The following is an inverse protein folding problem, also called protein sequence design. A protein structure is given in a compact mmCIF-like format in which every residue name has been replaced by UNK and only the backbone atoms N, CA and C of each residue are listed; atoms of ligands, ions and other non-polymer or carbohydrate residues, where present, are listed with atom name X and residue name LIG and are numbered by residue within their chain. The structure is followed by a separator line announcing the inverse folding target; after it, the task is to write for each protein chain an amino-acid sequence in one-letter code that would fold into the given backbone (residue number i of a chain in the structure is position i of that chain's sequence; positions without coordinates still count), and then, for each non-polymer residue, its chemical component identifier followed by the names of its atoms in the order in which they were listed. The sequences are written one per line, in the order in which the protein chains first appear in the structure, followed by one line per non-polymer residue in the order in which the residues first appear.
data_IF_069362229274
#
_entry.id   IF_069362229274
#
_cell.length_a   1.000
_cell.length_b   1.000
_cell.length_c   1.000
_cell.angle_alpha   90.00
_cell.angle_beta   90.00
_cell.angle_gamma   90.00
#
_symmetry.space_group_name_H-M   'P 1'
#
loop_
_entity.id
_entity.type
_entity.pdbx_description
1 polymer ?
#
# COMPACT_ATOMS: atom_id res chain seq x y z
N UNK A 1 32.34 24.53 69.08
CA UNK A 1 33.39 23.64 67.94
C UNK A 1 33.06 24.52 66.61
N UNK A 2 33.90 25.26 66.07
CA UNK A 2 34.32 25.80 65.28
C UNK A 2 34.34 25.09 64.05
N UNK A 3 33.54 24.61 62.78
CA UNK A 3 34.77 24.53 61.40
C UNK A 3 33.27 25.14 59.97
N UNK A 4 34.39 26.00 59.02
CA UNK A 4 33.76 26.95 58.22
C UNK A 4 34.30 26.35 56.86
N UNK A 5 33.53 26.30 55.85
CA UNK A 5 34.65 26.15 54.66
C UNK A 5 33.41 25.22 53.16
N UNK A 6 32.97 24.99 52.54
CA UNK A 6 33.39 26.37 51.51
C UNK A 6 32.71 26.55 50.10
N UNK A 7 33.08 27.67 49.79
CA UNK A 7 32.00 28.46 48.70
C UNK A 7 32.35 27.54 47.52
N UNK A 8 31.26 26.50 46.48
CA UNK A 8 31.38 26.20 45.80
C UNK A 8 30.31 26.83 44.77
N UNK A 9 31.21 27.48 43.39
CA UNK A 9 30.44 28.28 42.51
C UNK A 9 29.83 27.09 41.46
N UNK A 10 28.31 27.43 41.12
CA UNK A 10 27.81 26.24 40.36
C UNK A 10 28.17 27.29 39.22
N UNK A 11 28.74 26.75 38.16
CA UNK A 11 28.82 27.40 36.92
C UNK A 11 27.45 26.35 36.43
N UNK A 12 26.57 26.95 36.43
CA UNK A 12 25.17 26.56 35.39
C UNK A 12 25.87 25.88 34.16
N UNK A 13 26.28 24.93 33.96
CA UNK A 13 26.78 23.82 32.77
C UNK A 13 25.01 23.91 31.69
N UNK A 14 25.57 24.51 30.98
CA UNK A 14 24.09 24.35 29.81
C UNK A 14 23.51 23.18 28.93
N UNK A 15 23.38 22.54 29.94
CA UNK A 15 22.42 20.92 29.55
C UNK A 15 20.59 21.14 29.48
N UNK A 16 20.37 22.38 30.07
CA UNK A 16 19.06 23.04 30.51
C UNK A 16 18.20 22.86 29.20
N UNK A 17 18.33 22.52 27.81
CA UNK A 17 18.36 22.82 26.85
C UNK A 17 18.22 21.51 26.00
N UNK A 18 18.39 20.33 26.52
CA UNK A 18 17.87 19.08 25.73
C UNK A 18 16.12 18.92 25.64
N UNK A 19 15.77 19.61 24.95
CA UNK A 19 14.61 19.17 24.16
C UNK A 19 14.26 17.79 23.31
N UNK A 20 13.60 16.72 24.10
CA UNK A 20 13.29 15.74 23.56
C UNK A 20 12.82 15.63 22.42
N UNK A 21 13.15 15.38 21.11
CA UNK A 21 12.93 15.32 20.09
C UNK A 21 11.90 14.56 19.42
N UNK A 22 11.92 13.29 20.57
CA UNK A 22 10.77 12.25 20.57
C UNK A 22 8.97 12.86 20.15
N UNK A 23 9.46 14.15 21.32
CA UNK A 23 7.70 14.86 20.43
C UNK A 23 7.23 15.07 19.34
N UNK A 24 8.33 15.55 18.98
CA UNK A 24 8.01 16.27 17.12
C UNK A 24 8.33 15.29 16.48
N UNK A 25 8.94 13.36 16.95
CA UNK A 25 8.44 12.43 15.28
C UNK A 25 6.85 11.92 16.15
N UNK A 26 6.30 12.16 16.84
CA UNK A 26 5.06 11.78 17.14
C UNK A 26 3.91 12.36 16.78
N UNK A 27 4.00 14.11 16.55
CA UNK A 27 3.19 15.05 15.47
C UNK A 27 3.00 14.17 14.19
N UNK A 28 2.17 13.65 13.92
CA UNK A 28 1.83 12.98 12.35
C UNK A 28 2.86 12.23 11.59
N UNK A 29 2.56 10.87 11.73
CA UNK A 29 3.13 10.09 11.48
C UNK A 29 2.29 10.45 9.82
N UNK A 30 2.57 11.39 8.89
CA UNK A 30 1.82 11.42 7.61
C UNK A 30 2.88 11.40 6.63
N UNK A 31 3.46 11.20 6.43
CA UNK A 31 5.06 11.09 5.99
C UNK A 31 4.85 10.21 5.08
N UNK A 32 3.83 8.52 5.45
CA UNK A 32 3.82 8.11 4.50
C UNK A 32 2.77 8.17 3.21
N UNK A 33 1.66 9.30 3.86
CA UNK A 33 0.82 9.73 2.90
C UNK A 33 1.58 10.93 1.59
N UNK A 34 2.46 11.62 2.47
CA UNK A 34 2.74 12.64 1.76
C UNK A 34 4.15 12.07 0.78
N UNK A 35 4.68 10.95 1.23
CA UNK A 35 5.38 9.64 0.62
C UNK A 35 4.48 9.62 -0.94
N UNK A 36 3.75 9.18 -0.81
CA UNK A 36 2.65 8.29 -1.60
C UNK A 36 2.11 9.69 -2.73
N UNK A 37 1.83 10.52 -2.60
CA UNK A 37 1.48 11.70 -3.01
C UNK A 37 2.40 12.15 -3.35
N UNK A 38 3.67 12.49 -2.96
CA UNK A 38 4.65 13.20 -4.11
C UNK A 38 4.77 11.54 -4.99
N UNK A 39 5.20 10.49 -4.55
CA UNK A 39 5.35 9.23 -6.05
C UNK A 39 4.47 9.19 -7.09
N UNK A 40 3.13 9.78 -6.05
CA UNK A 40 1.97 9.33 -7.52
C UNK A 40 2.43 10.49 -8.55
N UNK A 41 2.57 12.03 -7.92
CA UNK A 41 2.65 13.42 -8.44
C UNK A 41 3.79 13.00 -9.66
N UNK A 42 5.15 12.34 -9.10
CA UNK A 42 5.86 12.09 -9.83
C UNK A 42 5.88 11.47 -11.33
N UNK A 43 4.64 10.27 -11.23
CA UNK A 43 4.40 9.55 -12.06
C UNK A 43 3.18 10.67 -13.29
N UNK A 44 3.14 11.76 -12.81
CA UNK A 44 1.74 12.14 -13.47
C UNK A 44 2.93 13.43 -14.80
N UNK A 45 2.09 12.88 -16.26
CA UNK A 45 2.81 13.87 -16.94
C UNK A 45 1.54 15.25 -17.45
N UNK A 46 2.22 16.19 -16.49
CA UNK A 46 0.96 17.40 -16.98
C UNK A 46 -0.17 16.97 -16.21
N UNK A 47 -1.35 17.39 -16.54
CA UNK A 47 -2.83 17.15 -15.89
C UNK A 47 -3.28 15.47 -16.22
N UNK A 48 -2.18 14.28 -16.59
CA UNK A 48 -2.85 12.93 -16.68
C UNK A 48 -2.64 12.34 -15.54
N UNK A 49 -3.65 11.45 -15.18
CA UNK A 49 -3.69 10.86 -14.26
C UNK A 49 -2.74 9.56 -14.75
N UNK A 50 -2.17 8.83 -13.64
CA UNK A 50 -1.21 8.00 -14.05
C UNK A 50 -2.06 6.74 -14.13
N UNK A 51 -1.60 5.92 -15.34
CA UNK A 51 -1.88 4.40 -15.32
C UNK A 51 -1.63 3.92 -14.39
N UNK A 52 -2.18 2.82 -14.04
CA UNK A 52 -1.91 1.55 -13.39
C UNK A 52 -0.66 0.54 -13.57
N UNK A 53 -0.32 0.68 -14.51
CA UNK A 53 0.79 -0.19 -15.06
C UNK A 53 1.88 0.46 -14.88
N UNK A 54 2.40 2.05 -14.36
CA UNK A 54 2.93 3.00 -14.56
C UNK A 54 3.79 2.66 -12.41
N UNK A 55 2.57 2.14 -11.56
CA UNK A 55 2.96 1.84 -10.28
C UNK A 55 3.85 1.16 -9.82
N UNK A 56 5.44 1.42 -10.15
CA UNK A 56 6.25 0.14 -9.80
C UNK A 56 6.35 0.38 -8.16
N UNK A 57 5.79 -1.22 -7.27
CA UNK A 57 5.78 -1.35 -6.03
C UNK A 57 7.13 -0.98 -5.01
N UNK A 58 7.58 -1.30 -6.02
CA UNK A 58 9.53 -1.08 -5.63
C UNK A 58 9.72 0.53 -5.33
N UNK A 59 8.88 1.66 -6.14
CA UNK A 59 8.93 3.17 -5.71
C UNK A 59 8.31 3.53 -3.88
N UNK A 60 7.17 2.54 -3.75
CA UNK A 60 7.04 2.50 -2.67
C UNK A 60 7.54 1.37 -1.30
N UNK A 61 8.44 1.18 -1.66
CA UNK A 61 8.58 -0.25 -0.54
C UNK A 61 8.68 0.37 1.05
N UNK A 62 9.02 1.33 1.41
CA UNK A 62 8.86 1.95 2.52
C UNK A 62 7.27 2.13 3.44
N UNK A 63 6.28 2.08 2.49
CA UNK A 63 5.18 2.86 2.79
C UNK A 63 4.37 1.67 2.20
N UNK A 64 5.00 0.52 1.80
CA UNK A 64 3.85 -0.47 1.20
C UNK A 64 3.09 -1.53 1.98
N UNK A 65 3.73 -1.50 3.47
CA UNK A 65 2.59 -2.05 4.35
C UNK A 65 1.39 -1.30 4.75
N UNK A 66 1.04 0.21 4.27
CA UNK A 66 0.07 1.03 4.84
C UNK A 66 -0.35 1.42 3.38
N UNK A 67 -0.10 1.14 2.46
CA UNK A 67 -0.14 0.88 0.81
C UNK A 67 -1.78 0.06 0.37
N UNK A 68 -2.53 0.82 -0.18
CA UNK A 68 -3.84 -0.72 -0.98
C UNK A 68 -4.18 0.08 -2.22
N UNK A 69 -4.33 -1.05 -2.88
CA UNK A 69 -5.27 -0.54 -3.85
C UNK A 69 -6.19 -0.80 -4.05
N UNK A 70 -7.34 0.66 -4.64
CA UNK A 70 -8.98 0.03 -4.90
C UNK A 70 -9.14 0.10 -6.42
N UNK A 71 -10.26 -0.70 -6.37
CA UNK A 71 -11.03 -0.58 -7.98
C UNK A 71 -12.53 -0.52 -7.32
N UNK A 72 -13.03 0.58 -8.50
CA UNK A 72 -14.76 1.23 -8.57
C UNK A 72 -15.20 -0.04 -9.15
N UNK A 73 -16.62 -0.76 -8.68
CA UNK A 73 -17.57 -1.82 -9.01
C UNK A 73 -18.70 -1.46 -9.39
N UNK A 74 -19.07 -0.48 -8.40
CA UNK A 74 -20.71 0.78 -9.16
C UNK A 74 -20.37 2.45 -8.03
N UNK A 75 -20.92 3.13 -8.67
CA UNK A 75 -21.19 4.61 -8.15
C UNK A 75 -20.64 4.26 -6.55
N UNK A 76 -19.79 5.31 -5.71
CA UNK A 76 -19.93 4.86 -4.58
C UNK A 76 -19.22 3.99 -3.75
N UNK A 77 -19.09 2.15 -4.71
CA UNK A 77 -18.54 1.47 -4.21
C UNK A 77 -17.12 0.98 -4.86
N UNK A 78 -16.19 1.01 -3.83
CA UNK A 78 -14.76 0.74 -4.08
C UNK A 78 -14.43 -0.71 -3.27
N UNK A 79 -13.33 -1.86 -4.12
CA UNK A 79 -13.14 -2.83 -3.53
C UNK A 79 -11.81 -2.85 -3.17
N UNK A 80 -11.36 -3.56 -2.41
CA UNK A 80 -9.51 -3.90 -2.25
C UNK A 80 -9.38 -4.97 -3.02
N UNK A 81 -8.32 -4.38 -4.03
CA UNK A 81 -7.93 -5.78 -4.48
C UNK A 81 -6.36 -5.85 -4.27
N UNK A 82 -5.72 -4.89 -3.52
CA UNK A 82 -4.61 -5.10 -2.77
C UNK A 82 -4.46 -4.38 -1.19
N UNK A 83 -3.67 -5.11 -0.47
CA UNK A 83 -3.59 -4.28 0.48
C UNK A 83 -2.25 -4.84 1.75
N UNK A 84 -1.73 -3.88 2.06
CA UNK A 84 -0.72 -4.16 2.71
C UNK A 84 -0.85 -4.78 4.21
N UNK A 85 0.12 -4.99 4.77
CA UNK A 85 0.17 -5.60 5.89
C UNK A 85 -0.96 -5.18 7.06
N UNK A 86 -0.54 -3.79 7.34
CA UNK A 86 -0.82 -2.81 8.08
C UNK A 86 -2.31 -2.25 8.03
N UNK A 87 -3.10 -2.51 6.44
CA UNK A 87 -4.11 -2.71 6.66
C UNK A 87 -4.95 -3.98 7.00
N UNK A 88 -4.74 -5.21 6.66
CA UNK A 88 -5.25 -6.01 7.43
C UNK A 88 -5.12 -5.75 8.52
N UNK A 89 -4.35 -5.85 9.32
CA UNK A 89 -4.28 -5.58 10.71
C UNK A 89 -5.56 -5.01 11.53
N UNK A 90 -5.64 -3.45 10.77
CA UNK A 90 -6.30 -2.55 11.30
C UNK A 90 -8.08 -3.08 10.99
N UNK A 91 -8.46 -4.25 9.93
CA UNK A 91 -9.41 -4.87 9.59
C UNK A 91 -9.36 -6.08 10.42
N UNK A 92 -7.98 -6.64 11.13
CA UNK A 92 -8.41 -8.26 11.90
C UNK A 92 -8.49 -8.98 11.05
N UNK A 93 -8.22 -8.77 9.62
CA UNK A 93 -8.50 -10.04 8.34
C UNK A 93 -7.54 -9.45 7.41
N UNK A 94 -7.39 -10.52 6.18
CA UNK A 94 -7.08 -9.98 4.68
C UNK A 94 -8.75 -9.21 4.09
N UNK A 95 -8.35 -8.09 3.88
CA UNK A 95 -9.50 -7.13 3.25
C UNK A 95 -9.70 -7.68 1.69
N UNK A 96 -8.79 -8.05 0.95
CA UNK A 96 -9.09 -8.23 -0.36
C UNK A 96 -10.54 -8.52 -0.54
N UNK A 97 -10.74 -8.03 -1.65
CA UNK A 97 -12.00 -8.19 -2.18
C UNK A 97 -13.41 -7.15 -1.47
N UNK A 98 -13.02 -6.65 -0.28
CA UNK A 98 -13.87 -6.33 0.54
C UNK A 98 -14.06 -4.49 0.26
N UNK A 99 -14.99 -4.34 0.51
CA UNK A 99 -15.56 -2.56 0.07
C UNK A 99 -14.57 -1.84 1.09
N UNK A 100 -14.14 -0.81 0.69
CA UNK A 100 -13.47 0.23 1.21
C UNK A 100 -14.24 0.75 2.41
N UNK A 101 -15.82 0.93 2.51
CA UNK A 101 -16.88 1.94 3.13
C UNK A 101 -17.09 0.40 4.89
N UNK A 102 -16.46 -0.51 4.56
CA UNK A 102 -16.62 -1.37 5.30
C UNK A 102 -15.28 -1.12 6.84
N UNK A 103 -14.86 -0.43 6.33
CA UNK A 103 -14.16 0.25 6.99
C UNK A 103 -14.62 1.36 8.34
N UNK A 104 -15.47 1.95 7.89
CA UNK A 104 -16.48 2.65 8.32
C UNK A 104 -18.02 2.70 8.91
N UNK A 105 -18.10 3.48 9.99
CA UNK A 105 -19.69 2.72 10.75
C UNK A 105 -20.33 3.30 9.74
N UNK A 106 -21.30 3.46 10.02
CA UNK A 106 -22.93 3.71 9.26
C UNK A 106 -22.81 4.82 8.80
N UNK A 107 -22.77 5.34 9.99
CA UNK A 107 -23.25 7.16 9.59
C UNK A 107 -22.00 8.00 8.43
N UNK A 108 -20.34 7.50 8.79
CA UNK A 108 -19.67 7.66 7.97
C UNK A 108 -19.49 7.17 6.22
N UNK A 109 -20.48 6.17 6.12
CA UNK A 109 -20.49 5.31 4.52
C UNK A 109 -20.56 6.17 4.13
N UNK A 110 -21.60 6.98 4.18
CA UNK A 110 -22.72 7.55 3.46
C UNK A 110 -21.50 9.12 2.78
N UNK A 111 -20.50 9.42 3.65
CA UNK A 111 -20.06 10.25 3.09
C UNK A 111 -18.82 10.07 2.60
N UNK A 112 -18.19 8.97 2.92
CA UNK A 112 -17.01 8.10 1.82
C UNK A 112 -17.39 7.29 0.43
N UNK A 113 -18.49 7.03 0.43
CA UNK A 113 -19.14 6.44 -0.80
C UNK A 113 -19.45 7.86 -1.55
N UNK A 114 -20.05 8.95 -0.90
CA UNK A 114 -19.73 10.22 -2.11
C UNK A 114 -18.78 10.80 -2.56
N UNK A 115 -17.81 10.78 -1.74
CA UNK A 115 -16.37 11.67 -1.86
C UNK A 115 -16.00 10.11 -3.07
N UNK A 116 -16.15 8.71 -3.10
CA UNK A 116 -15.03 8.29 -4.05
C UNK A 116 -15.69 8.33 -5.04
N UNK A 117 -17.48 8.25 -5.32
CA UNK A 117 -17.83 8.72 -6.23
C UNK A 117 -17.59 9.79 -7.00
N UNK A 118 -17.55 11.28 -6.22
CA UNK A 118 -16.94 12.52 -7.05
C UNK A 118 -15.50 12.20 -7.57
N UNK A 119 -14.35 11.45 -6.78
CA UNK A 119 -13.31 11.30 -6.50
C UNK A 119 -13.13 10.61 -8.43
N UNK A 120 -14.07 9.65 -8.85
CA UNK A 120 -13.94 8.95 -10.07
C UNK A 120 -14.52 9.29 -11.10
N UNK A 121 -15.23 10.16 -11.10
CA UNK A 121 -16.28 10.83 -11.56
C UNK A 121 -15.65 12.21 -12.24
N UNK A 122 -15.07 13.11 -11.35
CA UNK A 122 -14.27 14.21 -11.59
C UNK A 122 -12.69 13.82 -10.62
N UNK A 123 -11.76 13.42 -11.61
CA UNK A 123 -10.48 13.20 -10.48
C UNK A 123 -9.97 14.06 -9.65
N UNK A 124 -10.13 13.35 -8.51
CA UNK A 124 -9.53 14.50 -7.36
C UNK A 124 -8.62 13.84 -6.26
N UNK A 125 -7.96 14.18 -5.48
CA UNK A 125 -7.24 13.57 -4.40
C UNK A 125 -8.18 13.91 -3.42
N UNK A 126 -8.33 12.50 -2.30
CA UNK A 126 -9.10 12.54 -1.15
C UNK A 126 -7.97 12.54 -0.13
N UNK A 127 -8.50 13.00 0.51
CA UNK A 127 -7.65 13.02 2.23
C UNK A 127 -8.72 13.23 3.37
N UNK A 128 -8.49 11.85 4.22
CA UNK A 128 -9.97 11.89 5.11
C UNK A 128 -8.89 12.05 6.67
N UNK A 129 -9.59 12.20 7.47
CA UNK A 129 -8.65 12.58 9.11
C UNK A 129 -10.23 11.85 9.72
N UNK A 130 -9.74 10.73 10.07
CA UNK A 130 -10.58 9.25 11.30
C UNK A 130 -10.01 9.59 12.27
N UNK A 131 -11.03 9.05 13.35
CA UNK A 131 -10.97 8.41 14.44
C UNK A 131 -11.93 7.25 15.09
N UNK A 132 -11.32 6.26 16.09
CA UNK A 132 -12.31 5.64 15.87
C UNK A 132 -13.05 5.77 17.77
N UNK A 133 -14.36 5.28 17.58
CA UNK A 133 -14.76 5.49 18.83
C UNK A 133 -14.36 5.03 20.19
N UNK A 134 -13.96 5.38 21.41
CA UNK A 134 -13.34 5.04 22.75
C UNK A 134 -14.90 3.76 23.03
N UNK A 135 -13.95 2.69 23.35
CA UNK A 135 -14.49 2.13 24.17
C UNK A 135 -14.05 1.66 25.70
N UNK A 136 -14.96 0.87 26.11
CA UNK A 136 -14.27 0.84 27.94
C UNK A 136 -13.13 -0.10 27.45
N UNK A 137 -12.94 -0.95 26.66
CA UNK A 137 -11.57 -2.08 26.52
C UNK A 137 -10.23 -1.04 25.69
N UNK A 138 -11.12 -0.01 24.84
CA UNK A 138 -9.69 0.65 23.96
C UNK A 138 -9.73 1.73 24.10
N UNK A 139 -9.34 2.39 23.95
CA UNK A 139 -9.01 4.04 23.72
C UNK A 139 -9.24 4.52 22.43
N UNK A 140 -9.30 5.72 22.62
CA UNK A 140 -10.00 6.44 21.16
C UNK A 140 -8.60 6.17 20.58
N UNK A 141 -8.31 6.19 18.55
CA UNK A 141 -7.14 6.16 18.20
C UNK A 141 -7.78 6.84 16.77
N UNK A 142 -6.63 7.55 16.64
CA UNK A 142 -7.34 8.78 15.21
C UNK A 142 -6.02 7.99 13.85
N UNK A 143 -6.42 8.29 12.71
CA UNK A 143 -5.87 7.54 11.59
C UNK A 143 -6.41 8.95 10.47
N UNK A 144 -5.28 8.30 9.81
CA UNK A 144 -5.20 9.39 8.08
C UNK A 144 -4.89 8.26 7.19
N UNK A 145 -5.83 8.75 6.07
CA UNK A 145 -6.17 8.10 4.54
C UNK A 145 -5.89 9.21 3.55
N UNK A 146 -5.22 8.66 2.45
CA UNK A 146 -5.23 9.84 1.28
C UNK A 146 -5.38 8.70 -0.03
N UNK A 147 -6.36 8.70 -1.02
CA UNK A 147 -6.93 7.99 -1.99
C UNK A 147 -6.36 9.14 -3.36
N UNK A 148 -5.49 8.53 -4.16
CA UNK A 148 -5.57 8.93 -5.29
C UNK A 148 -5.64 8.37 -6.67
N UNK A 149 -6.66 8.90 -7.35
CA UNK A 149 -7.08 8.22 -8.49
C UNK A 149 -6.38 7.40 -9.18
N UNK A 150 -6.24 6.67 -10.13
CA UNK A 150 -5.55 5.72 -11.27
C UNK A 150 -6.16 5.56 -12.37
N UNK A 151 -5.83 5.32 -13.50
CA UNK A 151 -6.34 4.70 -14.87
C UNK A 151 -6.49 3.31 -14.85
N UNK A 152 -7.40 2.45 -15.60
CA UNK A 152 -6.84 1.36 -15.53
C UNK A 152 -6.23 0.79 -16.35
N UNK A 153 -6.65 -0.06 -17.06
CA UNK A 153 -5.88 -0.77 -18.61
C UNK A 153 -6.55 -0.43 -19.65
N UNK A 154 -7.65 -0.06 -19.34
CA UNK A 154 -9.12 0.29 -20.48
C UNK A 154 -8.51 2.03 -20.66
N UNK A 155 -8.21 2.30 -19.96
CA UNK A 155 -8.29 4.00 -19.83
C UNK A 155 -8.89 5.04 -18.91
N UNK A 156 -9.79 4.17 -18.51
CA UNK A 156 -10.74 4.97 -18.05
C UNK A 156 -10.26 5.16 -16.26
N UNK A 157 -10.78 6.01 -15.55
CA UNK A 157 -10.68 6.54 -13.84
C UNK A 157 -11.15 5.32 -12.99
N UNK A 158 -11.35 4.08 -12.91
CA UNK A 158 -11.77 2.96 -12.29
C UNK A 158 -10.65 2.52 -10.83
N UNK A 159 -9.59 2.96 -10.98
CA UNK A 159 -8.58 2.27 -9.55
C UNK A 159 -8.21 3.64 -9.22
N UNK A 160 -7.60 3.31 -7.46
CA UNK A 160 -7.55 4.43 -7.06
C UNK A 160 -6.24 3.70 -5.84
N UNK A 161 -5.16 4.24 -5.52
CA UNK A 161 -4.05 4.22 -4.94
C UNK A 161 -4.22 4.82 -3.70
N UNK A 162 -4.29 3.73 -2.37
CA UNK A 162 -4.67 4.15 -1.20
C UNK A 162 -3.32 4.13 -0.16
N UNK A 163 -3.10 5.46 0.86
CA UNK A 163 -2.66 5.12 2.35
C UNK A 163 -3.23 5.15 3.15
N UNK A 164 -2.94 4.07 4.74
CA UNK A 164 -4.04 4.49 5.48
C UNK A 164 -2.94 4.29 6.54
N UNK A 165 -2.83 5.13 7.66
CA UNK A 165 -2.04 5.62 9.08
C UNK A 165 -2.82 5.81 9.89
N UNK A 166 -2.83 5.02 11.18
CA UNK A 166 -3.08 5.05 12.39
C UNK A 166 -2.19 4.88 13.62
N UNK A 167 -2.88 6.01 14.31
CA UNK A 167 -1.60 6.00 15.77
C UNK A 167 -1.78 4.98 16.79
N UNK A 168 -1.14 4.21 16.88
CA UNK A 168 -0.90 3.64 17.93
C UNK A 168 -1.01 2.23 17.26
N UNK A 169 -0.26 1.03 18.12
CA UNK A 169 0.01 -0.63 17.94
C UNK A 169 -1.03 -1.38 17.27
N UNK A 170 -0.56 -2.31 16.46
CA UNK A 170 -0.74 -3.51 15.73
C UNK A 170 -2.41 -3.60 16.54
N UNK A 171 -3.81 -3.57 16.10
CA UNK A 171 -4.94 -4.34 16.38
C UNK A 171 -4.92 -5.74 15.52
N UNK A 172 -5.59 -6.75 16.30
CA UNK A 172 -6.44 -8.47 15.95
C UNK A 172 -7.41 -8.00 15.64
N UNK A 173 -8.36 -6.72 15.85
CA UNK A 173 -9.66 -6.79 15.56
C UNK A 173 -10.19 -6.02 14.92
N UNK A 174 -11.53 -6.21 14.00
CA UNK A 174 -11.49 -5.38 12.99
C UNK A 174 -11.74 -3.68 13.91
N UNK A 175 -11.18 -2.66 13.38
CA UNK A 175 -11.77 -1.03 13.65
C UNK A 175 -12.52 -0.70 12.68
N UNK A 176 -13.45 0.64 13.22
CA UNK A 176 -14.23 1.04 12.89
C UNK A 176 -14.23 2.50 12.93
N UNK A 177 -13.78 3.04 12.01
CA UNK A 177 -13.65 4.75 11.88
C UNK A 177 -14.70 5.71 11.41
N UNK A 178 -14.71 6.80 12.25
CA UNK A 178 -15.83 7.94 12.06
C UNK A 178 -14.97 8.73 10.96
N UNK A 179 -15.39 9.67 10.24
CA UNK A 179 -14.48 10.77 9.64
C UNK A 179 -15.31 11.64 10.18
N UNK A 180 -14.07 12.48 10.56
CA UNK A 180 -13.89 14.09 11.18
C UNK A 180 -13.73 15.02 10.14
N UNK A 181 -13.07 14.91 9.11
CA UNK A 181 -12.72 15.97 8.04
C UNK A 181 -12.65 15.31 6.48
N UNK A 182 -13.16 15.33 5.52
CA UNK A 182 -12.49 14.80 4.02
C UNK A 182 -12.54 16.02 3.37
N UNK A 183 -11.11 16.04 2.66
CA UNK A 183 -10.84 17.27 1.59
C UNK A 183 -11.11 16.88 0.63
N UNK A 184 -11.07 17.36 -0.63
CA UNK A 184 -11.25 17.09 -1.91
C UNK A 184 -10.22 18.08 -2.28
N UNK A 185 -9.10 17.72 -3.24
CA UNK A 185 -8.10 18.51 -4.07
C UNK A 185 -8.51 18.15 -5.28
N UNK A 186 -8.98 19.45 -6.69
CA UNK A 186 -8.96 18.91 -7.72
C UNK A 186 -7.38 18.59 -8.68
N UNK A 187 -7.06 17.78 -9.25
CA UNK A 187 -6.17 17.65 -9.81
C UNK A 187 -6.18 18.80 -11.08
N UNK A 188 -5.29 19.68 -10.53
CA UNK A 188 -4.89 20.66 -11.91
C UNK A 188 -3.50 20.36 -12.17
N UNK A 189 -3.50 21.43 -13.24
CA UNK A 189 -1.88 21.53 -13.85
C UNK A 189 -0.75 21.96 -12.86
N UNK A 190 0.31 21.04 -12.88
CA UNK A 190 1.39 21.09 -12.48
C UNK A 190 1.86 22.01 -13.66
N UNK A 191 2.02 23.54 -13.18
CA UNK A 191 2.12 24.48 -13.23
C UNK A 191 3.91 23.88 -13.24
N UNK A 192 4.38 22.91 -13.68
CA UNK A 192 5.93 23.57 -13.57
C UNK A 192 6.38 24.73 -13.45
N UNK A 193 6.36 25.57 -12.54
CA UNK A 193 7.45 26.69 -12.24
C UNK A 193 8.92 26.69 -12.80
N UNK A 194 8.11 27.18 -14.19
CA UNK A 194 9.10 28.08 -14.79
C UNK A 194 10.24 29.19 -13.58
N UNK A 195 10.58 28.31 -12.61
CA UNK A 195 11.44 28.43 -11.49
C UNK A 195 12.03 26.69 -11.01
N UNK A 196 13.01 26.60 -11.72
CA UNK A 196 14.21 26.40 -11.40
C UNK A 196 14.40 26.97 -10.53
N UNK A 197 15.06 27.06 -9.21
CA UNK A 197 15.90 28.66 -9.06
C UNK A 197 16.66 28.52 -10.19
N UNK A 198 16.93 29.61 -10.43
CA UNK A 198 18.07 30.23 -11.03
C UNK A 198 18.71 30.12 -9.63
N UNK A 199 19.86 29.74 -10.04
CA UNK A 199 21.13 29.72 -8.80
C UNK A 199 21.71 31.05 -8.64
N UNK A 200 21.39 31.78 -8.49
CA UNK A 200 21.43 33.55 -8.50
C UNK A 200 22.61 33.32 -7.34
N UNK A 201 23.60 32.49 -7.75
CA UNK A 201 25.11 32.98 -7.27
C UNK A 201 24.99 34.33 -7.62
N UNK A 202 25.06 35.58 -7.17
CA UNK A 202 25.78 36.48 -7.27
C UNK A 202 26.89 35.91 -7.24
N UNK A 203 27.60 36.35 -9.22
CA UNK A 203 28.87 36.73 -9.65
C UNK A 203 29.93 37.39 -8.09
N UNK A 204 30.62 36.13 -7.98
CA UNK A 204 31.45 37.03 -6.96
C UNK A 204 32.29 38.26 -7.60
N UNK A 205 32.00 39.37 -7.39
CA UNK A 205 32.82 39.92 -8.04
C UNK A 205 34.49 39.98 -7.85
N UNK A 206 35.02 39.41 -8.81
CA UNK A 206 36.50 39.43 -9.36
C UNK A 206 37.13 40.23 -8.56
N UNK A 207 37.81 39.92 -7.48
CA UNK A 207 38.89 40.98 -6.80
C UNK A 207 39.63 41.45 -8.26
N UNK A 208 39.65 42.55 -8.05
CA UNK A 208 40.63 43.40 -9.06
C UNK A 208 42.14 43.11 -9.05
N UNK A 209 43.32 41.70 -8.67
CA UNK A 209 44.18 41.59 -8.22
C UNK A 209 45.24 40.58 -9.15
N UNK A 210 44.14 39.71 -9.25
CA UNK A 210 44.29 38.08 -9.91
C UNK A 210 44.63 38.51 -11.56
N UNK A 211 44.65 39.76 -12.67
CA UNK A 211 44.51 39.74 -13.86
C UNK A 211 46.20 39.49 -14.43
N UNK A 212 46.87 38.51 -13.71
CA UNK A 212 48.57 38.25 -14.20
C UNK A 212 48.65 37.34 -13.86
N UNK A 213 47.84 36.01 -14.46
CA UNK A 213 48.61 34.27 -14.96
C UNK A 213 48.15 33.99 -15.79
N UNK A 214 49.50 33.87 -16.98
CA UNK A 214 49.23 32.98 -18.05
C UNK A 214 48.31 31.84 -17.91
N UNK A 215 47.18 31.95 -18.86
CA UNK A 215 45.75 31.03 -18.82
C UNK A 215 46.52 29.69 -19.73
N UNK A 216 46.70 28.84 -19.20
CA UNK A 216 46.85 27.41 -19.56
C UNK A 216 45.67 27.23 -20.93
N UNK A 217 46.91 26.90 -21.66
CA UNK A 217 45.99 26.31 -23.46
C UNK A 217 45.76 24.77 -23.19
N UNK A 218 44.18 25.11 -22.68
CA UNK A 218 43.75 23.16 -22.82
C UNK A 218 43.49 22.59 -23.97
N UNK A 219 44.46 22.74 -25.61
CA UNK A 219 44.46 22.01 -26.82
C UNK A 219 46.07 21.49 -26.26
N UNK A 220 46.07 21.10 -25.80
CA UNK A 220 46.92 19.43 -25.52
C UNK A 220 46.95 18.60 -24.15
N UNK A 221 46.58 17.15 -24.32
CA UNK A 221 47.38 15.98 -24.24
C UNK A 221 47.41 15.88 -22.34
N UNK A 222 46.66 15.38 -21.90
CA UNK A 222 46.58 14.53 -20.91
C UNK A 222 48.24 14.66 -20.20
N UNK A 223 48.66 15.00 -19.13
CA UNK A 223 49.51 14.58 -18.00
C UNK A 223 49.25 13.26 -17.42
N UNK A 224 50.13 12.17 -17.64
CA UNK A 224 50.26 10.75 -16.05
C UNK A 224 50.34 11.93 -14.86
N UNK A 225 49.37 11.80 -13.88
CA UNK A 225 49.91 12.63 -12.52
C UNK A 225 50.57 11.06 -12.32
N UNK A 226 51.59 10.96 -11.96
CA UNK A 226 52.21 9.77 -11.05
C UNK A 226 52.55 10.40 -9.78
N UNK A 227 51.30 10.04 -8.72
CA UNK A 227 50.74 10.12 -7.46
C UNK A 227 49.92 9.63 -6.86
N UNK A 228 49.78 8.89 -6.19
CA UNK A 228 49.28 8.04 -4.82
C UNK A 228 47.70 8.40 -5.34
N UNK A 229 47.04 7.49 -6.09
CA UNK A 229 46.09 7.20 -6.18
C UNK A 229 45.55 5.58 -6.63
N UNK A 230 45.07 5.15 -6.02
CA UNK A 230 44.27 3.68 -6.36
C UNK A 230 43.65 3.52 -8.03
N UNK A 231 44.25 2.39 -8.64
CA UNK A 231 43.72 2.26 -9.90
C UNK A 231 42.64 2.00 -10.62
N UNK A 232 41.66 3.08 -10.94
CA UNK A 232 40.45 2.74 -10.94
C UNK A 232 40.11 1.86 -12.02
N UNK A 233 40.34 0.68 -11.82
CA UNK A 233 39.78 -0.60 -12.60
C UNK A 233 39.08 0.10 -13.94
N UNK A 234 39.48 -0.13 -14.60
CA UNK A 234 38.80 -0.19 -16.02
C UNK A 234 38.30 -1.17 -16.34
N UNK A 235 36.93 -1.50 -16.04
CA UNK A 235 36.21 -2.21 -16.26
C UNK A 235 35.97 -2.90 -17.69
N UNK A 236 37.68 -3.05 -18.20
CA UNK A 236 37.33 -4.04 -19.42
C UNK A 236 36.52 -5.40 -20.07
N UNK A 237 34.95 -4.91 -20.12
CA UNK A 237 33.76 -5.98 -20.37
C UNK A 237 34.68 -6.64 -21.91
N UNK A 238 35.08 -7.58 -21.66
CA UNK A 238 35.34 -8.60 -22.77
C UNK A 238 33.68 -8.66 -22.99
N UNK A 239 33.20 -8.39 -24.06
CA UNK A 239 31.55 -8.73 -24.63
C UNK A 239 32.18 -10.37 -24.79
N UNK A 240 31.82 -11.40 -24.26
CA UNK A 240 31.47 -13.26 -24.14
C UNK A 240 30.10 -12.34 -25.41
N UNK A 241 30.03 -12.91 -26.81
CA UNK A 241 28.99 -12.26 -27.39
C UNK A 241 27.44 -13.00 -26.90
N UNK A 242 26.74 -12.18 -26.83
CA UNK A 242 25.26 -12.99 -26.18
C UNK A 242 24.85 -13.82 -26.90
N UNK A 243 25.17 -14.22 -28.33
CA UNK A 243 24.75 -15.28 -28.64
C UNK A 243 25.63 -16.76 -28.61
N UNK A 244 26.73 -16.57 -27.28
CA UNK A 244 27.51 -17.51 -26.96
C UNK A 244 26.75 -17.99 -25.25
N UNK A 245 26.00 -16.84 -24.58
CA UNK A 245 25.25 -17.10 -23.77
C UNK A 245 24.32 -17.74 -23.54
N UNK A 246 23.48 -17.31 -25.01
CA UNK A 246 22.36 -17.60 -25.46
C UNK A 246 22.68 -19.13 -25.45
N UNK A 247 23.74 -19.68 -26.36
CA UNK A 247 23.86 -21.03 -26.96
C UNK A 247 24.09 -22.00 -25.24
N UNK A 248 24.59 -21.68 -24.89
CA UNK A 248 25.22 -21.85 -23.50
C UNK A 248 24.19 -22.73 -22.36
N UNK A 249 22.75 -21.13 -22.41
CA UNK A 249 21.87 -21.41 -21.98
C UNK A 249 20.74 -22.86 -22.32
N UNK A 250 20.54 -22.44 -23.95
CA UNK A 250 19.76 -23.88 -24.34
C UNK A 250 19.96 -24.80 -24.30
N UNK A 251 21.51 -25.11 -24.30
CA UNK A 251 22.12 -26.57 -24.10
C UNK A 251 21.80 -27.01 -22.67
N UNK A 252 22.05 -26.30 -21.99
CA UNK A 252 22.01 -26.59 -20.22
C UNK A 252 19.93 -27.07 -20.20
N UNK A 253 19.29 -26.51 -20.82
CA UNK A 253 17.65 -26.74 -20.24
C UNK A 253 17.45 -27.76 -20.94
N UNK A 254 18.29 -28.06 -22.32
CA UNK A 254 17.99 -29.38 -23.33
C UNK A 254 18.62 -30.68 -22.18
N UNK A 255 19.62 -30.68 -21.49
CA UNK A 255 20.29 -31.53 -20.94
C UNK A 255 19.08 -31.85 -19.47
N UNK A 256 18.70 -30.68 -18.63
CA UNK A 256 17.91 -30.44 -17.69
C UNK A 256 16.62 -31.37 -18.51
N UNK A 257 15.85 -31.18 -19.23
CA UNK A 257 14.89 -31.83 -19.98
C UNK A 257 15.05 -33.56 -20.21
N UNK A 258 16.42 -33.65 -20.79
CA UNK A 258 16.40 -34.94 -20.68
C UNK A 258 16.67 -35.51 -19.55
N UNK A 259 17.53 -35.33 -18.79
CA UNK A 259 17.22 -35.76 -17.33
C UNK A 259 16.29 -36.06 -17.02
N UNK A 260 14.93 -35.19 -17.00
CA UNK A 260 13.88 -35.29 -16.40
C UNK A 260 12.89 -36.51 -17.32
N UNK A 261 13.23 -36.87 -18.44
CA UNK A 261 12.67 -37.39 -19.37
C UNK A 261 12.95 -39.20 -18.72
N UNK A 262 14.94 -38.67 -18.75
CA UNK A 262 15.16 -40.01 -17.96
C UNK A 262 14.98 -40.42 -16.82
N UNK A 263 14.33 -39.66 -15.97
CA UNK A 263 13.95 -40.23 -14.78
C UNK A 263 12.26 -40.37 -14.44
N UNK A 264 11.88 -39.94 -15.58
CA UNK A 264 10.39 -40.33 -15.16
C UNK A 264 10.47 -42.01 -16.29
N UNK A 265 11.54 -42.49 -16.23
CA UNK A 265 11.32 -44.02 -17.09
C UNK A 265 11.95 -44.96 -16.55
N UNK A 266 12.03 -45.65 -15.40
CA UNK A 266 12.38 -46.62 -15.04
C UNK A 266 11.32 -47.50 -14.19
N UNK A 267 11.48 -48.65 -14.21
CA UNK A 267 10.74 -49.87 -14.91
C UNK A 267 9.32 -50.34 -14.44
N UNK A 268 8.27 -51.01 -15.30
CA UNK A 268 7.16 -51.87 -14.94
C UNK A 268 7.33 -52.89 -13.36
N UNK A 269 6.43 -52.95 -12.61
CA UNK A 269 6.38 -54.02 -12.10
C UNK A 269 5.10 -54.51 -12.02
N UNK A 270 4.46 -55.62 -12.26
CA UNK A 270 3.86 -57.08 -12.77
C UNK A 270 2.75 -56.86 -11.91
N UNK A 271 1.52 -57.17 -12.47
CA UNK A 271 0.33 -58.16 -12.08
C UNK A 271 -0.66 -57.79 -10.80
N UNK A 272 -1.72 -56.85 -11.27
CA UNK A 272 -2.79 -57.28 -10.27
C UNK A 272 -3.96 -57.50 -11.23
N UNK A 273 -4.79 -57.86 -10.72
CA UNK A 273 -6.17 -58.46 -11.41
C UNK A 273 -7.54 -57.65 -10.77
N UNK A 274 -8.04 -57.11 -11.92
CA UNK A 274 -9.42 -56.61 -11.06
C UNK A 274 -10.48 -57.22 -10.76
N UNK A 275 -11.14 -57.14 -9.96
CA UNK A 275 -13.00 -58.02 -9.44
C UNK A 275 -13.63 -56.60 -9.51
N UNK A 276 -15.10 -57.30 -10.59
CA UNK A 276 -16.13 -56.58 -10.57
C UNK A 276 -17.07 -55.41 -10.12
N UNK A 277 -17.42 -54.62 -10.06
CA UNK A 277 -18.13 -53.82 -10.01
C UNK A 277 -19.76 -53.89 -9.73
N UNK A 278 -20.81 -53.98 -9.20
CA UNK A 278 -21.95 -54.41 -9.11
C UNK A 278 -22.81 -53.13 -8.85
N UNK A 279 -23.47 -52.71 -10.25
CA UNK A 279 -24.50 -51.47 -10.16
C UNK A 279 -25.72 -51.72 -9.65
N UNK A 280 -26.62 -50.94 -8.37
CA UNK A 280 -27.58 -51.52 -8.03
C UNK A 280 -28.60 -50.12 -8.96
N UNK A 281 -29.11 -50.03 -9.39
CA UNK A 281 -30.16 -49.55 -10.02
C UNK A 281 -31.47 -49.69 -9.10
N UNK A 282 -31.96 -48.40 -9.04
CA UNK A 282 -33.08 -47.90 -8.04
C UNK A 282 -34.38 -47.14 -8.79
N UNK A 283 -35.11 -47.80 -8.91
CA UNK A 283 -36.38 -47.21 -9.92
C UNK A 283 -37.70 -47.08 -8.66
N UNK A 284 -37.65 -45.78 -9.17
CA UNK A 284 -39.40 -45.39 -8.30
C UNK A 284 -40.62 -45.70 -8.02
N UNK A 285 -41.35 -45.79 -6.86
CA UNK A 285 -42.45 -45.69 -6.90
C UNK A 285 -43.31 -45.73 -5.62
N UNK A 286 -44.24 -44.44 -5.94
CA UNK A 286 -45.76 -44.03 -4.86
C UNK A 286 -46.09 -44.02 -3.41
N UNK A 287 -46.57 -43.10 -3.30
CA UNK A 287 -47.62 -42.87 -2.83
C UNK A 287 -47.98 -43.01 -1.16
N UNK A 288 -48.35 -41.76 -0.76
CA UNK A 288 -49.45 -41.75 0.65
C UNK A 288 -49.46 -42.29 1.67
N UNK A 289 -49.70 -41.27 3.09
CA UNK A 289 -50.39 -41.43 3.80
C UNK A 289 -50.01 -41.49 5.36
N UNK A 290 -50.93 -40.13 6.16
CA UNK A 290 -50.54 -40.50 7.68
C UNK A 290 -49.29 -39.83 8.41
N UNK A 291 -49.37 -38.90 8.64
CA UNK A 291 -50.40 -38.13 9.86
C UNK A 291 -49.91 -38.55 11.40
N UNK A 292 -49.17 -37.40 12.00
CA UNK A 292 -49.31 -37.29 13.72
C UNK A 292 -47.96 -37.97 13.92
N UNK A 293 -47.22 -36.75 14.50
CA UNK A 293 -46.77 -36.31 16.17
C UNK A 293 -45.51 -35.15 16.33
N UNK A 294 -45.43 -34.46 16.40
CA UNK A 294 -44.85 -33.70 17.47
C UNK A 294 -44.33 -33.52 18.70
N UNK A 295 -43.64 -33.39 19.78
CA UNK A 295 -43.38 -33.90 21.24
C UNK A 295 -44.02 -32.91 21.75
N UNK A 296 -44.38 -33.51 23.00
CA UNK A 296 -45.06 -32.64 24.43
C UNK A 296 -43.90 -32.05 25.05
N UNK A 297 -44.35 -30.70 25.83
CA UNK A 297 -44.39 -30.64 26.86
C UNK A 297 -43.74 -28.67 27.03
N UNK A 298 -43.61 -28.05 26.98
CA UNK A 298 -43.84 -26.89 27.53
C UNK A 298 -44.37 -25.33 28.20
N UNK A 299 -44.97 -24.90 29.00
CA UNK A 299 -46.47 -24.01 29.18
C UNK A 299 -46.36 -22.61 29.51
N UNK A 300 -47.48 -22.20 28.37
CA UNK A 300 -48.21 -21.18 28.62
C UNK A 300 -47.65 -19.50 29.07
N UNK A 301 -47.35 -18.76 28.60
CA UNK A 301 -47.92 -17.82 28.93
C UNK A 301 -49.09 -16.78 28.11
N UNK A 302 -49.69 -16.07 28.51
CA UNK A 302 -50.95 -15.34 28.09
C UNK A 302 -50.20 -14.08 26.70
N UNK A 303 -50.62 -13.26 25.82
CA UNK A 303 -50.65 -11.99 25.56
C UNK A 303 -50.50 -11.61 24.31
N UNK A 304 -51.52 -11.38 23.59
CA UNK A 304 -51.82 -11.01 22.20
C UNK A 304 -52.55 -10.39 22.14
N UNK A 305 -52.40 -9.11 21.75
CA UNK A 305 -53.47 -9.16 20.81
C UNK A 305 -52.89 -8.78 19.50
N UNK A 306 -53.11 -9.08 18.19
CA UNK A 306 -53.51 -9.25 17.01
C UNK A 306 -52.89 -7.87 16.37
N UNK A 307 -51.79 -8.08 15.12
CA UNK A 307 -52.22 -7.41 13.87
C UNK A 307 -52.13 -8.35 12.28
N UNK A 308 -53.87 -8.47 11.84
CA UNK A 308 -54.19 -9.50 10.91
C UNK A 308 -53.43 -8.83 9.77
N UNK A 309 -52.29 -9.22 8.57
CA UNK A 309 -52.18 -9.03 7.65
C UNK A 309 -52.80 -9.82 6.32
N UNK A 310 -53.61 -9.18 5.40
CA UNK A 310 -54.77 -9.11 4.80
C UNK A 310 -53.32 -9.62 3.42
N UNK A 311 -52.88 -10.34 2.95
CA UNK A 311 -52.78 -11.00 1.21
C UNK A 311 -53.23 -11.53 0.49
N UNK A 312 -53.89 -10.76 -0.07
CA UNK A 312 -54.84 -11.59 -1.34
C UNK A 312 -53.60 -11.68 -2.70
N UNK A 313 -53.38 -13.06 -3.09
CA UNK A 313 -54.42 -13.47 -4.39
C UNK A 313 -53.74 -15.05 -4.83
N UNK A 314 -54.71 -15.52 -5.54
CA UNK A 314 -55.34 -16.76 -5.98
C UNK A 314 -54.50 -17.50 -5.72
#
# INVERSE_FOLDING_TARGET
MIFRGHDGADKKTGLDKVVAMDRFRTRSNVSPLRQAEAYWTALRRGDDIPSRSQVDPRGLENILSQTFILERVAPGIARFRLAGQKVNELAGMEVRGMPLTAFFTAESRKTVSAALEHMFDDPSILEFDLHTEATRLRGSRTAKMILLPLRSDLGDVSRALGVMVSEGGASRVSQRFLVDNCEIRKITKTEQSKAAPEFKATPRVSDPHLQDMPQRDLTNKTPQTDGFGEPRSTFDRKSTSLMDEARSLLDRARRENKDALKSARSPSRSDAKPAPVALETVSTTEAEKLVSRPPRGGKLKNGAPHLRLVVSRD
#
